data_IF_510636666066
#
_entry.id   IF_510636666066
#
_cell.length_a   1.000
_cell.length_b   1.000
_cell.length_c   1.000
_cell.angle_alpha   90.00
_cell.angle_beta   90.00
_cell.angle_gamma   90.00
#
_symmetry.space_group_name_H-M   'P 1'
#
loop_
_entity.id
_entity.type
_entity.pdbx_description
1 polymer ?
#
# COMPACT_ATOMS: atom_id res chain seq x y z
N UNK A 1 -42.42 26.74 -7.79
CA UNK A 1 -43.23 25.78 -7.74
C UNK A 1 -42.85 24.40 -7.82
N UNK A 2 -42.49 23.86 -6.24
CA UNK A 2 -42.75 22.17 -5.66
C UNK A 2 -42.17 21.32 -7.04
N UNK A 3 -40.78 21.57 -6.82
CA UNK A 3 -39.78 20.43 -6.95
C UNK A 3 -40.54 19.06 -5.81
N UNK A 4 -40.96 17.62 -6.81
CA UNK A 4 -41.15 16.38 -6.16
C UNK A 4 -40.14 15.75 -5.84
N UNK A 5 -39.34 15.83 -4.67
CA UNK A 5 -38.87 14.95 -4.09
C UNK A 5 -39.22 12.99 -3.74
N UNK A 6 -38.55 12.31 -4.63
CA UNK A 6 -39.12 11.08 -5.13
C UNK A 6 -38.27 10.14 -4.05
N UNK A 7 -38.45 10.08 -2.72
CA UNK A 7 -38.05 9.14 -2.10
C UNK A 7 -38.19 7.59 -2.01
N UNK A 8 -37.09 7.10 -2.40
CA UNK A 8 -36.81 5.57 -3.02
C UNK A 8 -36.74 4.82 -1.22
N UNK A 9 -37.88 4.61 -0.85
CA UNK A 9 -37.57 3.60 0.05
C UNK A 9 -38.34 2.00 -0.67
N UNK A 10 -36.95 1.28 -0.66
CA UNK A 10 -37.12 -0.67 -0.53
C UNK A 10 -35.78 -0.75 0.08
N UNK A 11 -35.39 -1.17 1.06
CA UNK A 11 -34.42 -2.11 1.98
C UNK A 11 -35.35 -3.28 1.47
N UNK A 12 -34.60 -4.14 0.32
CA UNK A 12 -35.03 -5.52 0.67
C UNK A 12 -33.54 -5.60 0.93
N UNK A 13 -33.26 -6.39 2.58
CA UNK A 13 -31.97 -7.29 2.91
C UNK A 13 -31.85 -8.48 1.77
N UNK A 14 -31.08 -8.43 1.28
CA UNK A 14 -30.23 -9.57 0.65
C UNK A 14 -29.02 -9.80 1.79
N UNK A 15 -28.86 -10.94 2.45
CA UNK A 15 -28.06 -11.60 3.03
C UNK A 15 -27.09 -12.16 1.98
N UNK A 16 -26.08 -11.53 1.87
CA UNK A 16 -24.73 -12.29 1.12
C UNK A 16 -24.15 -12.74 1.60
N UNK A 17 -24.33 -14.06 1.98
CA UNK A 17 -23.38 -14.81 2.35
C UNK A 17 -23.66 -16.22 1.15
N UNK A 18 -22.33 -15.81 0.85
CA UNK A 18 -21.55 -16.98 -0.22
C UNK A 18 -20.91 -16.21 -1.67
N UNK A 19 -20.09 -15.49 -1.21
CA UNK A 19 -18.63 -15.94 -2.22
C UNK A 19 -17.23 -16.34 -1.57
N UNK A 20 -17.11 -17.36 -1.68
CA UNK A 20 -15.79 -17.72 -1.27
C UNK A 20 -14.67 -17.07 -2.26
N UNK A 21 -14.19 -15.50 -2.84
CA UNK A 21 -13.82 -14.87 -3.47
C UNK A 21 -12.65 -15.33 -2.60
N UNK A 22 -11.90 -15.34 -3.50
CA UNK A 22 -10.27 -15.63 -3.48
C UNK A 22 -9.74 -13.76 -2.60
N UNK A 23 -9.73 -13.85 -1.25
CA UNK A 23 -9.59 -12.35 -0.54
C UNK A 23 -7.87 -12.74 -1.16
N UNK A 24 -8.15 -11.21 -2.41
CA UNK A 24 -6.46 -10.80 -2.76
C UNK A 24 -5.97 -10.45 -1.60
N UNK A 25 -4.55 -10.22 -1.56
CA UNK A 25 -3.59 -10.25 -0.69
C UNK A 25 -3.41 -8.63 -0.61
N UNK A 26 -2.83 -8.08 0.48
CA UNK A 26 -2.51 -6.50 -0.04
C UNK A 26 -1.87 -5.79 -1.02
N UNK A 27 -0.81 -7.00 -1.30
CA UNK A 27 0.40 -7.16 -2.46
C UNK A 27 0.13 -8.52 -3.29
N UNK A 28 0.26 -8.59 -4.21
CA UNK A 28 0.00 -10.02 -4.95
C UNK A 28 1.23 -10.06 -5.92
N UNK A 29 1.46 -9.07 -7.28
CA UNK A 29 2.61 -9.25 -7.82
C UNK A 29 3.90 -9.97 -7.55
N UNK A 30 4.39 -11.02 -7.54
CA UNK A 30 5.35 -11.93 -7.36
C UNK A 30 5.81 -12.37 -5.96
N UNK A 31 5.29 -11.90 -4.84
CA UNK A 31 4.91 -12.37 -3.70
C UNK A 31 4.55 -13.83 -2.98
N UNK A 32 5.52 -14.02 -1.58
CA UNK A 32 5.05 -15.62 -0.94
C UNK A 32 4.32 -14.73 0.34
N UNK A 33 3.37 -15.63 0.93
CA UNK A 33 3.19 -15.81 2.42
C UNK A 33 3.60 -16.08 3.11
N UNK A 34 4.12 -15.77 4.19
CA UNK A 34 5.53 -16.47 5.34
C UNK A 34 4.82 -16.21 6.40
N UNK A 35 5.38 -16.68 7.63
CA UNK A 35 5.25 -16.07 9.06
C UNK A 35 6.12 -15.72 9.31
N UNK A 36 5.97 -15.36 10.38
CA UNK A 36 7.19 -14.42 11.93
C UNK A 36 8.17 -15.71 12.01
N UNK A 37 7.59 -16.76 12.12
CA UNK A 37 8.56 -17.42 13.09
C UNK A 37 9.70 -17.95 12.16
N UNK A 38 9.36 -18.70 10.53
CA UNK A 38 10.02 -18.34 9.29
C UNK A 38 11.32 -17.46 9.42
N UNK A 39 11.00 -16.46 8.98
CA UNK A 39 11.69 -15.21 8.95
C UNK A 39 12.40 -15.26 10.54
N UNK A 40 12.40 -15.44 11.77
CA UNK A 40 13.23 -15.57 12.76
C UNK A 40 14.01 -16.81 13.34
N UNK A 41 13.45 -17.71 12.54
CA UNK A 41 14.24 -19.35 12.75
C UNK A 41 14.81 -19.72 11.80
N UNK A 42 14.19 -19.57 10.52
CA UNK A 42 14.80 -20.25 9.01
C UNK A 42 15.97 -19.28 8.47
N UNK A 43 15.23 -17.97 8.54
CA UNK A 43 16.00 -17.11 7.76
C UNK A 43 16.96 -16.41 8.40
N UNK A 44 18.59 -16.73 7.27
CA UNK A 44 19.75 -16.13 8.13
C UNK A 44 19.17 -14.08 8.19
N UNK A 45 20.17 -13.59 8.49
CA UNK A 45 20.81 -12.02 8.60
C UNK A 45 21.53 -11.40 8.02
N UNK A 46 21.29 -10.91 6.64
CA UNK A 46 22.39 -10.17 6.07
C UNK A 46 23.47 -9.30 6.88
N UNK A 47 24.55 -9.19 6.59
CA UNK A 47 25.93 -8.07 7.26
C UNK A 47 26.36 -7.37 5.71
N UNK A 48 26.64 -6.33 6.66
CA UNK A 48 27.56 -5.45 6.10
C UNK A 48 29.65 -6.32 5.56
N UNK A 49 29.54 -6.34 4.22
CA UNK A 49 30.75 -7.28 4.03
C UNK A 49 31.75 -6.37 4.84
N UNK A 50 32.04 -4.95 4.66
CA UNK A 50 33.77 -4.42 5.13
C UNK A 50 33.88 -4.80 6.61
N UNK A 51 32.74 -4.56 7.49
CA UNK A 51 32.64 -5.01 9.01
C UNK A 51 31.94 -5.92 9.57
N UNK A 52 31.22 -6.50 8.83
CA UNK A 52 30.27 -7.81 9.35
C UNK A 52 29.75 -7.83 10.07
N UNK A 53 29.02 -6.35 10.24
CA UNK A 53 28.06 -6.01 11.14
C UNK A 53 26.76 -6.20 10.48
N UNK A 54 26.06 -7.03 11.13
CA UNK A 54 24.06 -7.36 11.27
C UNK A 54 23.43 -6.14 10.83
N UNK A 55 22.72 -6.91 9.85
CA UNK A 55 21.33 -5.51 9.83
C UNK A 55 20.22 -5.89 10.54
N UNK A 56 19.48 -5.07 10.39
CA UNK A 56 18.03 -4.98 11.44
C UNK A 56 17.57 -6.22 10.47
N UNK A 57 17.05 -7.60 11.00
CA UNK A 57 16.23 -8.31 10.22
C UNK A 57 15.00 -7.71 10.11
N UNK A 58 14.07 -8.68 9.12
CA UNK A 58 12.83 -8.45 8.97
C UNK A 58 12.03 -8.71 9.96
N UNK A 59 12.34 -9.68 10.74
CA UNK A 59 11.77 -10.41 12.07
C UNK A 59 11.73 -9.03 12.93
N UNK A 60 13.28 -8.65 13.57
CA UNK A 60 13.19 -7.74 14.38
C UNK A 60 12.41 -6.32 14.07
N UNK A 61 12.40 -5.90 12.62
CA UNK A 61 11.22 -4.83 12.39
C UNK A 61 10.31 -5.31 12.74
N UNK A 62 9.38 -6.34 12.22
CA UNK A 62 7.99 -6.60 12.59
C UNK A 62 7.76 -6.66 13.62
N UNK A 63 8.85 -6.86 14.47
CA UNK A 63 8.23 -7.50 16.04
C UNK A 63 8.24 -5.92 16.95
N UNK A 64 9.38 -5.13 16.52
CA UNK A 64 9.73 -4.01 17.06
C UNK A 64 8.35 -2.81 16.67
N UNK A 65 8.01 -3.22 15.13
CA UNK A 65 6.53 -2.24 15.05
C UNK A 65 5.21 -2.98 15.71
N UNK A 66 5.43 -4.53 15.23
CA UNK A 66 4.03 -5.02 16.58
C UNK A 66 3.81 -4.75 17.59
N UNK A 67 4.95 -4.72 18.64
CA UNK A 67 5.36 -4.23 19.78
C UNK A 67 4.78 -2.63 19.91
N UNK A 68 5.46 -2.22 19.12
CA UNK A 68 4.95 -0.36 19.32
C UNK A 68 3.68 -0.31 19.20
N UNK A 69 3.15 -0.76 18.32
CA UNK A 69 1.08 -0.78 17.54
C UNK A 69 0.39 -1.28 19.03
N UNK A 70 1.55 -2.41 19.89
CA UNK A 70 0.05 -3.02 20.75
C UNK A 70 0.76 -1.43 22.23
N UNK A 71 1.18 -1.06 22.36
CA UNK A 71 1.60 -0.10 23.18
C UNK A 71 0.67 1.08 22.40
N UNK A 72 0.77 1.43 21.72
CA UNK A 72 -0.16 2.84 21.10
C UNK A 72 -1.69 2.56 21.23
N UNK A 73 -1.69 1.31 20.60
CA UNK A 73 -3.31 0.46 20.89
C UNK A 73 -3.61 -0.31 22.04
N UNK A 74 -3.21 0.44 23.05
CA UNK A 74 -3.75 -0.18 24.27
C UNK A 74 -4.90 -0.48 24.74
N UNK A 75 -5.27 -1.95 24.76
CA UNK A 75 -6.99 -2.62 25.02
C UNK A 75 -7.42 -3.11 23.83
N UNK A 76 -6.89 -2.54 22.84
CA UNK A 76 -7.66 -2.72 20.98
C UNK A 76 -7.08 -4.20 20.54
N UNK A 77 -7.96 -4.82 19.74
CA UNK A 77 -7.78 -6.08 19.64
C UNK A 77 -6.70 -6.01 18.13
N UNK A 78 -5.25 -6.38 18.42
CA UNK A 78 -4.44 -6.17 16.96
C UNK A 78 -4.11 -8.20 16.50
N UNK A 79 -4.65 -7.92 14.75
CA UNK A 79 -4.23 -9.06 14.59
C UNK A 79 -2.83 -9.73 14.31
N UNK A 80 -2.46 -10.62 13.94
CA UNK A 80 -1.15 -11.30 13.73
C UNK A 80 -0.65 -10.39 12.24
N UNK A 81 1.02 -9.73 12.40
CA UNK A 81 1.11 -9.70 10.94
C UNK A 81 1.30 -10.32 9.64
N UNK A 82 0.09 -10.00 8.44
CA UNK A 82 0.29 -10.56 7.20
C UNK A 82 1.80 -10.22 6.44
N UNK A 83 2.45 -11.27 6.33
CA UNK A 83 3.37 -10.95 6.03
C UNK A 83 3.49 -11.38 4.51
N UNK A 84 4.51 -10.36 3.85
CA UNK A 84 4.27 -10.78 1.69
C UNK A 84 5.98 -10.82 2.08
N UNK A 85 6.78 -11.91 1.26
CA UNK A 85 7.85 -11.61 0.80
C UNK A 85 8.72 -11.93 -0.81
N UNK A 86 9.34 -11.66 -1.26
CA UNK A 86 9.93 -11.71 -2.36
C UNK A 86 11.57 -11.66 -2.60
N UNK A 87 11.58 -12.31 -3.90
CA UNK A 87 13.30 -12.14 -4.18
C UNK A 87 13.89 -13.13 -3.19
N UNK A 88 13.66 -14.21 -2.65
CA UNK A 88 14.75 -15.19 -2.30
C UNK A 88 16.29 -15.50 -2.70
N UNK A 89 16.85 -15.41 -1.81
CA UNK A 89 18.16 -15.48 -1.73
C UNK A 89 18.91 -16.77 -0.83
N UNK A 90 19.63 -17.75 -2.06
CA UNK A 90 19.37 -19.04 -1.74
C UNK A 90 21.07 -18.79 -1.52
N UNK A 91 21.72 -19.20 -0.10
CA UNK A 91 23.30 -18.97 0.41
C UNK A 91 23.61 -20.39 1.03
N UNK A 92 24.63 -20.67 2.12
CA UNK A 92 25.21 -21.86 2.25
C UNK A 92 25.96 -21.41 3.31
N UNK A 93 26.09 -22.24 4.57
CA UNK A 93 26.76 -21.99 5.16
C UNK A 93 28.80 -22.06 4.94
N UNK A 94 28.79 -21.15 6.14
CA UNK A 94 30.17 -21.18 5.69
C UNK A 94 31.40 -22.51 5.43
N UNK A 95 30.83 -23.56 6.04
CA UNK A 95 31.74 -25.03 5.97
C UNK A 95 31.67 -25.78 4.64
N UNK A 96 30.20 -25.02 4.15
CA UNK A 96 30.10 -25.66 2.79
C UNK A 96 30.59 -24.64 1.63
N UNK A 97 31.18 -23.60 1.80
CA UNK A 97 31.61 -23.02 1.05
C UNK A 97 32.60 -23.93 -0.40
N UNK A 98 32.21 -23.65 -1.64
CA UNK A 98 32.95 -24.27 -2.91
C UNK A 98 32.19 -25.27 -2.64
N UNK A 99 31.12 -26.17 -2.33
CA UNK A 99 30.22 -27.03 -3.07
C UNK A 99 29.34 -27.16 -3.68
N UNK A 100 29.60 -27.88 -5.00
CA UNK A 100 28.59 -27.91 -6.27
C UNK A 100 27.21 -27.71 -5.64
N UNK A 101 25.94 -26.92 -5.90
CA UNK A 101 24.95 -26.53 -6.05
C UNK A 101 24.25 -27.58 -4.95
N UNK A 102 24.00 -29.39 -6.32
CA UNK A 102 23.80 -30.38 -6.45
C UNK A 102 24.14 -31.21 -4.87
N UNK A 103 25.31 -30.90 -4.18
CA UNK A 103 25.80 -31.50 -3.36
C UNK A 103 25.54 -30.98 -2.13
N UNK A 104 24.83 -29.38 -1.76
CA UNK A 104 24.59 -29.12 -0.60
C UNK A 104 23.43 -29.98 0.34
N UNK A 105 23.50 -30.24 1.26
CA UNK A 105 22.78 -30.52 1.99
C UNK A 105 21.68 -29.53 2.84
N UNK A 106 20.69 -30.27 2.88
CA UNK A 106 19.88 -29.08 3.40
C UNK A 106 19.66 -28.34 4.26
N UNK A 107 20.45 -28.97 5.50
CA UNK A 107 20.83 -28.44 6.68
C UNK A 107 22.24 -26.67 6.07
N UNK A 108 22.89 -27.45 4.96
CA UNK A 108 24.05 -26.56 4.58
C UNK A 108 23.44 -25.16 3.72
N UNK A 109 22.31 -25.31 3.22
CA UNK A 109 21.83 -24.46 2.60
C UNK A 109 20.85 -23.19 3.58
N UNK A 110 21.20 -22.11 3.11
CA UNK A 110 20.73 -20.67 4.05
C UNK A 110 19.60 -19.99 2.83
N UNK A 111 18.68 -19.63 3.62
CA UNK A 111 17.60 -18.46 2.69
C UNK A 111 17.97 -17.06 3.60
N UNK A 112 17.57 -15.56 3.03
CA UNK A 112 16.61 -14.65 3.31
C UNK A 112 16.03 -14.12 2.07
N UNK A 113 15.30 -13.61 2.44
CA UNK A 113 14.38 -12.95 1.12
C UNK A 113 15.17 -11.23 1.27
N UNK A 114 15.05 -10.57 -0.50
CA UNK A 114 15.50 -8.94 -0.18
C UNK A 114 14.74 -8.00 -0.08
N UNK A 115 13.14 -8.44 -0.49
CA UNK A 115 12.05 -7.70 0.32
C UNK A 115 11.06 -8.39 0.96
N UNK A 116 10.48 -7.92 2.04
CA UNK A 116 9.93 -7.76 2.98
C UNK A 116 8.62 -6.19 3.08
N UNK A 117 7.38 -6.87 2.83
CA UNK A 117 6.40 -6.12 3.38
C UNK A 117 5.72 -6.97 4.73
N UNK A 118 4.42 -6.07 5.54
CA UNK A 118 4.02 -6.25 6.27
C UNK A 118 2.64 -5.58 6.82
N UNK A 119 1.63 -6.33 7.04
CA UNK A 119 0.64 -5.46 7.59
C UNK A 119 -0.24 -6.03 9.08
N UNK A 120 -0.18 -4.95 10.14
CA UNK A 120 -0.82 -5.34 10.69
C UNK A 120 -2.58 -4.76 11.36
N UNK A 121 -3.71 -5.04 11.34
CA UNK A 121 -4.94 -4.87 11.09
C UNK A 121 -5.24 -4.87 12.88
N UNK A 122 -5.72 -3.67 13.16
CA UNK A 122 -6.59 -3.38 14.48
C UNK A 122 -7.92 -3.44 14.27
N UNK A 123 -8.71 -4.53 13.95
CA UNK A 123 -10.12 -4.88 13.90
C UNK A 123 -10.98 -4.07 14.53
N UNK A 124 -10.64 -3.84 15.46
CA UNK A 124 -11.84 -2.41 17.18
C UNK A 124 -11.71 -1.93 16.15
N UNK A 125 -10.88 -1.16 15.81
CA UNK A 125 -10.73 0.49 15.28
C UNK A 125 -10.84 -0.12 13.42
N UNK A 126 -12.67 0.33 13.12
CA UNK A 126 -13.42 0.27 11.96
C UNK A 126 -14.14 1.38 11.57
N UNK A 127 -13.94 2.00 10.51
CA UNK A 127 -15.43 3.41 9.92
C UNK A 127 -15.54 2.88 8.63
N UNK A 128 -16.71 3.65 8.08
CA UNK A 128 -17.33 3.13 6.96
C UNK A 128 -16.96 4.14 6.25
N UNK A 129 -16.91 3.93 4.96
CA UNK A 129 -16.67 4.47 3.83
C UNK A 129 -17.59 4.71 3.35
N UNK A 130 -18.88 5.40 2.48
CA UNK A 130 -19.72 4.52 1.77
C UNK A 130 -20.61 3.40 2.17
N UNK A 131 -20.69 1.79 1.32
CA UNK A 131 -20.67 1.18 1.73
C UNK A 131 -19.58 -0.16 2.37
N UNK A 132 -18.50 0.53 2.10
CA UNK A 132 -17.23 0.13 2.00
C UNK A 132 -16.48 0.00 4.15
N UNK A 133 -16.26 -1.19 4.64
CA UNK A 133 -15.91 -1.09 5.81
C UNK A 133 -14.41 -1.27 5.90
N UNK A 134 -13.62 -0.39 6.82
CA UNK A 134 -12.38 0.13 6.51
C UNK A 134 -11.96 -0.35 7.48
N UNK A 135 -10.52 -0.79 7.65
CA UNK A 135 -10.12 -1.26 9.15
C UNK A 135 -8.63 -0.56 9.36
N UNK A 136 -8.12 0.17 10.77
CA UNK A 136 -7.06 0.52 10.86
C UNK A 136 -6.10 -0.25 10.61
N UNK A 137 -4.83 0.21 10.15
CA UNK A 137 -3.92 -1.06 9.53
C UNK A 137 -2.41 -0.09 9.39
N UNK A 138 -1.83 -0.77 10.33
CA UNK A 138 -0.02 -0.29 10.08
C UNK A 138 0.43 -1.51 9.57
N UNK A 139 2.02 -0.83 8.79
CA UNK A 139 2.75 -1.77 8.05
C UNK A 139 3.83 -1.03 7.55
N UNK A 140 4.79 -2.07 6.98
CA UNK A 140 5.77 -1.47 6.76
C UNK A 140 6.55 -2.38 5.62
N UNK A 141 8.02 -1.66 5.33
CA UNK A 141 8.35 -2.27 4.21
C UNK A 141 9.91 -2.50 4.54
N UNK A 142 10.81 -3.76 4.50
CA UNK A 142 12.31 -3.55 4.25
C UNK A 142 12.90 -4.39 3.10
N UNK A 143 13.56 -3.33 2.92
CA UNK A 143 14.36 -3.74 1.09
C UNK A 143 15.63 -4.06 1.27
N UNK A 144 16.27 -5.22 0.89
CA UNK A 144 17.75 -5.19 1.23
C UNK A 144 18.54 -4.86 0.07
N UNK A 145 17.76 -5.16 -0.98
CA UNK A 145 18.17 -4.28 -1.99
C UNK A 145 18.31 -2.52 -2.43
N UNK A 146 18.10 -1.56 -1.44
CA UNK A 146 17.78 -0.47 -1.60
C UNK A 146 19.29 -0.32 0.09
N UNK A 147 19.81 -1.18 0.31
CA UNK A 147 21.19 -1.11 0.75
C UNK A 147 22.29 -1.44 -0.16
N UNK A 148 23.08 -0.76 -0.04
CA UNK A 148 24.94 -1.52 -0.05
C UNK A 148 25.26 -2.45 1.45
N UNK A 149 24.97 -3.74 0.85
CA UNK A 149 25.34 -4.46 2.07
C UNK A 149 26.89 -4.90 1.67
N UNK A 150 27.38 -4.29 0.38
CA UNK A 150 29.13 -4.30 0.50
C UNK A 150 29.97 -3.46 0.80
N UNK A 151 29.20 -2.33 1.91
CA UNK A 151 30.17 -1.50 2.19
C UNK A 151 30.36 -1.77 3.82
N UNK A 152 30.95 -0.46 4.86
CA UNK A 152 30.85 -0.86 6.31
C UNK A 152 28.88 -0.13 6.60
N UNK A 153 29.21 -0.97 7.66
CA UNK A 153 27.00 -0.28 8.36
C UNK A 153 27.08 1.10 8.22
N UNK A 154 25.88 1.43 7.13
CA UNK A 154 25.42 2.53 7.38
C UNK A 154 23.69 2.53 8.25
N UNK A 155 23.40 3.57 8.10
CA UNK A 155 21.83 3.75 8.30
C UNK A 155 21.23 2.90 7.48
N UNK A 156 19.99 2.38 7.96
CA UNK A 156 19.33 1.33 7.04
C UNK A 156 17.91 2.10 6.83
N UNK A 157 17.50 1.48 5.78
CA UNK A 157 16.31 1.95 5.13
C UNK A 157 14.99 1.11 5.51
N UNK A 158 13.91 1.63 6.07
CA UNK A 158 12.63 1.19 6.28
C UNK A 158 11.57 2.14 5.43
N UNK A 159 10.59 1.59 5.23
CA UNK A 159 9.28 2.04 5.31
C UNK A 159 8.13 1.64 5.86
N UNK A 160 7.41 2.86 6.62
CA UNK A 160 6.58 2.76 7.65
C UNK A 160 5.09 3.32 6.90
N UNK A 161 4.45 2.90 7.27
CA UNK A 161 2.59 3.32 7.59
C UNK A 161 1.78 3.41 8.34
N UNK A 162 0.95 3.82 8.54
CA UNK A 162 -0.68 4.28 9.15
C UNK A 162 -1.66 4.38 8.52
N UNK A 163 -2.70 3.85 8.14
CA UNK A 163 -3.60 4.08 7.00
C UNK A 163 -4.81 3.31 7.19
N UNK A 164 -5.38 2.96 6.54
CA UNK A 164 -6.95 2.15 6.42
C UNK A 164 -6.80 1.14 5.70
N UNK A 165 -7.62 -0.46 6.09
CA UNK A 165 -7.87 -1.16 4.48
C UNK A 165 -8.90 -1.75 4.53
N UNK A 166 -9.21 -0.74 3.26
CA UNK A 166 -10.57 -1.61 2.36
C UNK A 166 -10.97 -3.52 2.26
N UNK A 167 -11.52 -3.38 3.34
CA UNK A 167 -12.02 -4.83 3.42
C UNK A 167 -12.65 -5.79 2.44
N UNK A 168 -13.01 -4.49 1.67
CA UNK A 168 -13.86 -5.33 0.51
C UNK A 168 -12.80 -6.00 -0.59
N UNK A 169 -11.82 -5.35 -1.04
CA UNK A 169 -10.78 -5.87 -1.72
C UNK A 169 -9.22 -5.81 -1.65
N UNK A 170 -9.46 -5.90 0.32
CA UNK A 170 -7.66 -5.59 0.99
C UNK A 170 -6.74 -4.35 0.42
N UNK A 171 -7.85 -3.30 -0.33
CA UNK A 171 -6.90 -1.97 -1.00
C UNK A 171 -5.96 -1.19 0.44
N UNK A 172 -4.76 -1.00 0.62
CA UNK A 172 -4.27 -0.21 1.49
C UNK A 172 -4.58 1.31 0.90
N UNK A 173 -5.27 2.39 1.78
CA UNK A 173 -5.92 3.11 2.32
C UNK A 173 -4.51 4.03 2.83
N UNK A 174 -4.08 4.65 1.82
CA UNK A 174 -2.82 5.48 2.97
C UNK A 174 -2.52 7.07 2.82
N UNK A 175 -2.75 8.17 3.59
CA UNK A 175 -2.31 9.65 3.45
C UNK A 175 -0.83 9.58 3.65
N UNK A 176 -0.93 10.76 2.60
CA UNK A 176 0.52 11.73 3.19
C UNK A 176 1.33 11.83 4.38
N UNK A 177 0.43 12.03 5.72
CA UNK A 177 0.91 12.70 7.07
C UNK A 177 1.21 10.68 7.79
N UNK A 178 0.23 9.86 7.40
CA UNK A 178 0.27 8.36 7.55
C UNK A 178 1.54 7.59 6.90
N UNK A 179 2.31 8.23 5.79
CA UNK A 179 3.40 7.42 5.42
C UNK A 179 4.87 8.22 5.74
N UNK A 180 5.70 7.24 5.30
CA UNK A 180 7.20 7.59 5.92
C UNK A 180 7.92 6.37 4.69
N UNK A 181 8.53 7.35 3.86
CA UNK A 181 9.08 6.33 2.74
C UNK A 181 10.36 6.10 3.36
N UNK A 182 11.37 6.95 3.76
CA UNK A 182 12.43 6.87 4.05
C UNK A 182 13.13 7.18 5.63
N UNK A 183 12.44 5.89 6.47
CA UNK A 183 12.85 6.03 7.61
C UNK A 183 14.40 5.40 8.07
N UNK A 184 15.49 6.49 8.44
CA UNK A 184 16.91 6.18 8.63
C UNK A 184 16.89 5.64 9.99
N UNK A 185 17.43 4.38 10.23
CA UNK A 185 18.24 4.60 11.66
C UNK A 185 19.29 3.62 11.23
N UNK A 186 20.01 3.44 12.30
CA UNK A 186 21.05 2.26 12.70
C UNK A 186 20.77 0.98 14.29
N UNK A 187 19.40 1.22 14.16
CA UNK A 187 18.97 0.37 15.82
C UNK A 187 17.15 -0.08 15.74
N UNK A 188 17.18 -0.48 16.33
CA UNK A 188 15.49 -1.15 16.69
C UNK A 188 14.83 0.29 17.42
N UNK A 189 15.68 0.80 18.67
CA UNK A 189 15.52 2.02 19.42
C UNK A 189 14.99 3.21 18.16
N UNK A 190 15.76 3.31 17.79
CA UNK A 190 15.67 4.81 16.82
C UNK A 190 14.94 4.72 15.80
N UNK A 191 14.52 3.50 15.16
CA UNK A 191 13.70 2.88 14.45
C UNK A 191 12.01 3.15 14.77
N UNK A 192 12.10 2.44 16.20
CA UNK A 192 10.61 2.74 17.22
C UNK A 192 10.34 3.99 17.46
N UNK A 193 11.08 4.93 17.84
CA UNK A 193 11.15 6.37 18.32
C UNK A 193 10.74 7.17 17.17
N UNK A 194 11.34 6.87 15.46
CA UNK A 194 10.97 7.74 14.50
C UNK A 194 9.09 6.67 14.00
N UNK A 195 9.13 5.63 13.49
CA UNK A 195 7.71 5.08 14.22
C UNK A 195 6.74 5.70 14.75
N UNK A 196 7.16 5.85 16.09
CA UNK A 196 6.00 6.13 17.35
C UNK A 196 6.29 7.93 16.66
N UNK A 197 6.43 8.63 16.48
CA UNK A 197 6.28 9.77 15.99
C UNK A 197 5.68 9.81 14.54
N UNK A 198 5.77 9.23 13.56
CA UNK A 198 4.60 9.12 12.48
C UNK A 198 3.42 8.58 12.81
N UNK A 199 3.45 7.95 14.09
CA UNK A 199 1.87 6.70 14.02
C UNK A 199 1.14 8.47 14.82
N UNK A 200 1.89 8.81 15.46
CA UNK A 200 1.02 10.20 17.03
C UNK A 200 1.17 11.26 15.81
N UNK A 201 1.63 11.57 14.42
CA UNK A 201 1.35 12.71 13.67
C UNK A 201 0.12 12.06 12.85
N UNK A 202 -0.05 11.19 12.49
CA UNK A 202 -1.31 10.43 11.56
C UNK A 202 -2.45 11.23 12.19
N UNK A 203 -3.29 12.20 11.77
CA UNK A 203 -4.72 12.28 11.77
C UNK A 203 -5.37 11.43 11.19
N UNK A 204 -5.85 10.75 11.85
CA UNK A 204 -6.83 9.43 11.73
C UNK A 204 -8.51 10.03 10.99
N UNK A 205 -8.80 10.80 11.84
CA UNK A 205 -10.26 11.79 11.65
C UNK A 205 -10.14 12.86 10.41
N UNK A 206 -8.93 13.47 9.83
CA UNK A 206 -9.03 14.02 8.64
C UNK A 206 -9.09 13.26 7.64
N UNK A 207 -8.00 12.23 7.70
CA UNK A 207 -7.71 11.14 6.69
C UNK A 207 -9.38 10.85 6.59
N UNK A 208 -10.00 9.68 7.09
CA UNK A 208 -11.21 9.62 6.86
C UNK A 208 -12.83 10.55 6.49
N UNK A 209 -12.22 11.94 6.79
CA UNK A 209 -13.08 12.87 5.92
C UNK A 209 -12.90 13.08 4.70
N UNK A 210 -11.64 13.21 4.55
CA UNK A 210 -11.31 13.07 3.28
C UNK A 210 -11.42 12.07 1.69
N UNK A 211 -11.36 10.91 2.50
CA UNK A 211 -12.37 9.59 2.41
C UNK A 211 -13.74 9.26 1.97
N UNK A 212 -13.98 10.23 2.76
CA UNK A 212 -15.80 10.26 2.67
C UNK A 212 -16.06 11.15 1.29
N UNK A 213 -15.39 12.68 1.62
CA UNK A 213 -15.63 13.20 0.50
C UNK A 213 -15.11 12.97 -0.86
N UNK A 214 -14.51 12.35 -1.07
CA UNK A 214 -14.25 11.66 -2.71
C UNK A 214 -15.28 10.87 -3.69
N UNK A 215 -16.33 10.65 -2.11
CA UNK A 215 -18.03 10.10 -2.84
C UNK A 215 -18.52 11.55 -3.64
N UNK A 216 -18.45 12.32 -3.66
CA UNK A 216 -19.10 13.63 -3.72
C UNK A 216 -18.78 13.78 -5.22
N UNK A 217 -17.61 13.64 -5.40
CA UNK A 217 -17.09 14.35 -6.46
C UNK A 217 -17.15 12.56 -7.74
N UNK A 218 -18.04 13.18 -8.73
CA UNK A 218 -18.01 12.48 -10.15
C UNK A 218 -17.63 13.07 -11.01
N UNK A 219 -16.46 12.16 -12.02
CA UNK A 219 -16.24 11.95 -13.64
C UNK A 219 -17.68 11.32 -14.33
N UNK A 220 -17.98 11.97 -15.12
CA UNK A 220 -19.10 11.68 -16.46
C UNK A 220 -18.03 10.30 -17.33
N UNK A 221 -18.36 9.54 -17.94
CA UNK A 221 -17.70 8.90 -18.91
C UNK A 221 -17.03 9.54 -19.65
N UNK A 222 -16.78 11.14 -20.32
CA UNK A 222 -16.36 11.54 -21.10
C UNK A 222 -15.45 11.82 -20.28
N UNK A 223 -15.22 12.31 -18.90
CA UNK A 223 -14.39 13.33 -18.34
C UNK A 223 -13.40 11.79 -17.90
N UNK A 224 -13.77 10.86 -17.76
CA UNK A 224 -13.11 9.70 -16.82
C UNK A 224 -12.11 9.34 -18.18
N UNK A 225 -12.55 9.35 -19.36
CA UNK A 225 -11.52 8.82 -20.60
C UNK A 225 -10.94 9.85 -21.20
N UNK A 226 -11.20 11.03 -21.14
CA UNK A 226 -9.91 12.11 -21.27
C UNK A 226 -9.38 12.09 -20.02
N UNK A 227 -9.52 12.05 -18.72
CA UNK A 227 -8.42 11.54 -17.84
C UNK A 227 -7.11 10.59 -17.52
N UNK A 228 -7.83 9.09 -18.52
CA UNK A 228 -7.21 8.29 -18.95
C UNK A 228 -6.27 8.31 -19.58
N UNK A 229 -6.56 9.16 -20.86
CA UNK A 229 -5.83 9.94 -21.95
C UNK A 229 -4.73 10.75 -21.23
N UNK A 230 -4.69 11.70 -20.42
CA UNK A 230 -3.61 12.55 -19.67
C UNK A 230 -3.48 11.90 -19.03
N UNK A 231 -3.73 10.57 -18.03
CA UNK A 231 -2.53 9.82 -17.62
C UNK A 231 -1.68 9.15 -18.28
N UNK A 232 -2.31 8.74 -19.40
CA UNK A 232 -0.94 8.02 -20.64
C UNK A 232 -0.13 9.21 -21.18
N UNK A 233 -0.25 10.29 -21.49
CA UNK A 233 0.42 11.70 -21.73
C UNK A 233 1.55 11.94 -20.92
N UNK A 234 0.75 11.77 -19.80
CA UNK A 234 1.69 12.30 -18.42
C UNK A 234 3.17 11.87 -18.64
N UNK A 235 2.87 10.39 -18.73
CA UNK A 235 4.09 9.51 -18.48
C UNK A 235 5.48 10.29 -19.78
N UNK A 236 4.94 10.75 -20.85
CA UNK A 236 6.13 11.20 -22.09
C UNK A 236 6.04 12.87 -21.59
N UNK A 237 5.16 13.81 -21.02
CA UNK A 237 6.01 14.70 -20.87
C UNK A 237 7.05 15.41 -20.58
N UNK A 238 7.88 16.15 -20.61
CA UNK A 238 9.34 16.85 -20.16
C UNK A 238 9.36 17.02 -19.52
N UNK A 239 10.32 17.22 -18.65
CA UNK A 239 10.50 17.74 -16.68
C UNK A 239 9.84 19.04 -16.62
N UNK A 240 10.28 20.07 -17.82
CA UNK A 240 9.67 21.43 -17.70
C UNK A 240 8.06 21.44 -18.28
N UNK A 241 7.35 20.74 -18.94
CA UNK A 241 6.02 20.02 -19.29
C UNK A 241 5.47 19.81 -17.79
N UNK A 242 5.68 19.04 -16.81
CA UNK A 242 5.45 18.24 -15.91
C UNK A 242 5.36 19.36 -14.72
N UNK A 243 5.93 20.44 -14.84
CA UNK A 243 6.05 21.95 -13.52
C UNK A 243 4.36 22.47 -13.44
N UNK A 244 4.02 22.35 -12.29
CA UNK A 244 2.61 22.41 -12.05
C UNK A 244 1.66 21.52 -12.24
N UNK A 245 1.91 20.29 -12.97
CA UNK A 245 1.30 18.97 -13.16
C UNK A 245 1.35 18.37 -11.86
N UNK A 246 0.41 17.91 -10.95
CA UNK A 246 0.50 16.94 -10.19
C UNK A 246 0.45 15.65 -10.76
N UNK A 247 2.04 14.31 -10.11
CA UNK A 247 2.50 14.35 -10.48
C UNK A 247 1.43 12.57 -10.49
N UNK A 248 1.43 11.34 -11.55
CA UNK A 248 0.85 10.28 -11.32
C UNK A 248 2.01 9.26 -11.44
N UNK A 249 2.12 8.36 -10.44
CA UNK A 249 3.08 7.07 -9.99
C UNK A 249 2.78 6.06 -10.62
N UNK A 250 1.25 5.91 -11.32
CA UNK A 250 0.92 4.84 -12.10
C UNK A 250 2.05 4.73 -13.17
N UNK A 251 2.12 3.49 -14.02
CA UNK A 251 2.10 3.35 -15.18
C UNK A 251 1.53 2.02 -16.12
N UNK A 252 1.85 2.59 -17.40
CA UNK A 252 1.44 1.85 -18.16
C UNK A 252 0.11 0.70 -18.15
N UNK A 253 0.94 -0.02 -17.61
CA UNK A 253 0.74 -1.45 -17.32
C UNK A 253 -1.16 -1.43 -16.02
N UNK A 254 -0.90 -0.53 -15.20
CA UNK A 254 -1.45 0.04 -14.17
C UNK A 254 -2.68 0.72 -14.62
N UNK A 255 -2.59 1.54 -15.66
CA UNK A 255 -3.17 2.35 -16.26
C UNK A 255 -4.44 1.87 -17.00
N UNK A 256 -3.84 0.65 -17.96
CA UNK A 256 -4.73 -0.59 -18.47
C UNK A 256 -5.39 -1.42 -17.58
N UNK A 257 -5.24 -1.61 -16.49
CA UNK A 257 -5.85 -2.31 -15.14
C UNK A 257 -6.89 -1.50 -15.01
N UNK A 258 -6.61 -0.20 -14.38
CA UNK A 258 -7.68 0.73 -14.15
C UNK A 258 -8.67 0.92 -15.49
N UNK A 259 -8.45 0.79 -16.75
CA UNK A 259 -9.71 1.33 -17.81
C UNK A 259 -10.43 -0.45 -17.32
N UNK A 260 -9.94 -1.60 -17.33
CA UNK A 260 -9.98 -2.75 -17.71
C UNK A 260 -11.56 -2.85 -16.50
N UNK A 261 -10.69 -2.83 -15.27
CA UNK A 261 -11.71 -2.58 -13.69
C UNK A 261 -12.86 -1.70 -13.70
N UNK A 262 -12.55 -0.63 -14.42
CA UNK A 262 -13.43 0.27 -14.89
C UNK A 262 -14.84 -0.41 -15.50
N UNK A 263 -14.64 -1.00 -16.38
CA UNK A 263 -15.27 -1.52 -16.75
C UNK A 263 -16.22 -3.30 -16.02
N UNK A 264 -15.20 -3.93 -15.66
CA UNK A 264 -15.38 -4.87 -15.17
C UNK A 264 -15.31 -5.53 -13.55
N UNK A 265 -15.14 -4.57 -12.95
CA UNK A 265 -14.81 -4.65 -11.29
C UNK A 265 -16.43 -4.19 -10.61
N UNK A 266 -16.93 -5.17 -9.78
CA UNK A 266 -18.43 -5.65 -9.08
C UNK A 266 -18.14 -4.47 -7.80
N UNK A 267 -17.45 -3.94 -7.46
CA UNK A 267 -17.11 -3.28 -6.18
C UNK A 267 -17.07 -1.71 -6.59
N UNK A 268 -16.31 -1.64 -7.51
CA UNK A 268 -15.54 0.13 -7.58
C UNK A 268 -16.12 0.21 -9.41
N UNK A 269 -16.45 -0.77 -10.14
CA UNK A 269 -16.73 -0.43 -11.82
C UNK A 269 -17.52 1.20 -11.56
N UNK A 270 -18.07 1.66 -12.77
CA UNK A 270 -18.47 2.36 -13.49
C UNK A 270 -19.92 2.36 -13.01
N UNK A 271 -20.76 2.96 -12.47
CA UNK A 271 -22.24 3.25 -12.88
C UNK A 271 -22.90 2.51 -14.21
N UNK A 272 -24.07 2.82 -14.47
CA UNK A 272 -24.85 2.11 -15.13
C UNK A 272 -25.62 3.55 -16.42
N UNK A 273 -24.75 4.88 -15.94
CA UNK A 273 -24.80 5.47 -16.45
C UNK A 273 -23.20 5.77 -17.08
N UNK A 274 -22.09 5.25 -17.08
CA UNK A 274 -20.75 5.49 -17.12
C UNK A 274 -20.42 6.32 -16.47
N UNK A 275 -20.98 6.55 -15.06
CA UNK A 275 -20.01 7.42 -14.53
C UNK A 275 -19.36 6.83 -13.28
N UNK A 276 -18.18 7.61 -12.48
CA UNK A 276 -17.50 6.85 -11.46
C UNK A 276 -17.26 8.17 -10.48
N UNK A 277 -17.38 7.91 -9.15
CA UNK A 277 -17.25 9.04 -8.25
C UNK A 277 -14.96 8.93 -7.93
N UNK A 278 -14.98 9.56 -7.12
CA UNK A 278 -13.25 9.79 -7.11
C UNK A 278 -13.13 8.52 -5.72
N UNK A 279 -13.98 8.29 -5.34
CA UNK A 279 -13.43 7.11 -4.38
C UNK A 279 -13.26 5.55 -4.79
N UNK A 280 -14.16 5.06 -5.56
CA UNK A 280 -14.53 4.14 -6.44
C UNK A 280 -13.30 4.13 -7.24
N UNK A 281 -13.22 5.07 -8.04
CA UNK A 281 -11.59 6.03 -9.18
C UNK A 281 -9.81 5.10 -7.98
N UNK A 282 -10.17 6.18 -6.84
CA UNK A 282 -9.38 5.67 -5.89
C UNK A 282 -9.20 4.34 -5.72
N UNK A 283 -10.14 3.36 -5.05
CA UNK A 283 -9.94 2.06 -4.96
C UNK A 283 -9.75 1.35 -6.56
N UNK A 284 -9.84 1.67 -7.43
CA UNK A 284 -9.19 0.95 -9.07
C UNK A 284 -7.89 1.08 -8.90
N UNK A 285 -7.56 2.31 -8.51
CA UNK A 285 -5.94 2.96 -8.78
C UNK A 285 -5.01 1.72 -7.44
N UNK A 286 -5.61 1.84 -6.31
CA UNK A 286 -4.87 1.26 -5.18
C UNK A 286 -4.86 -0.33 -5.58
N UNK A 287 -6.00 -0.74 -6.16
CA UNK A 287 -6.02 -1.96 -6.73
C UNK A 287 -5.07 -2.47 -7.64
N UNK A 288 -5.07 -1.46 -8.48
CA UNK A 288 -3.74 -1.49 -9.73
C UNK A 288 -2.51 -1.40 -9.07
N UNK A 289 -2.36 -1.25 -7.86
CA UNK A 289 -1.03 -1.25 -7.27
C UNK A 289 -0.12 -1.99 -6.75
N UNK A 290 -1.25 -2.96 -6.33
CA UNK A 290 -0.86 -4.41 -5.74
C UNK A 290 -0.30 -5.10 -6.73
N UNK A 291 -0.04 -4.95 -8.45
CA UNK A 291 0.83 -5.66 -9.35
C UNK A 291 1.92 -4.87 -8.83
N UNK A 292 2.30 -3.92 -8.16
CA UNK A 292 3.85 -3.34 -8.03
C UNK A 292 4.61 -4.15 -7.31
N UNK A 293 5.82 -3.95 -7.61
CA UNK A 293 6.77 -4.02 -6.50
C UNK A 293 6.84 -3.77 -4.65
N UNK A 294 6.99 -4.68 -4.12
CA UNK A 294 6.81 -4.33 -2.48
C UNK A 294 7.26 -3.16 -2.25
N UNK A 295 8.39 -2.58 -2.70
CA UNK A 295 9.34 -1.32 -2.28
C UNK A 295 8.58 -0.56 -2.90
N UNK A 296 7.48 -0.45 -3.80
CA UNK A 296 7.64 1.27 -4.27
C UNK A 296 5.38 0.99 -4.06
N UNK A 297 4.81 -0.21 -4.17
CA UNK A 297 3.67 -0.19 -4.05
C UNK A 297 3.09 0.93 -2.93
N UNK A 298 3.85 1.22 -1.94
CA UNK A 298 3.38 1.65 -0.72
C UNK A 298 3.06 3.55 -1.42
N UNK A 299 4.34 3.90 -1.89
CA UNK A 299 4.03 5.37 -2.74
C UNK A 299 3.55 5.64 -3.36
N UNK A 300 3.02 4.55 -4.15
CA UNK A 300 1.67 4.65 -5.17
C UNK A 300 0.59 5.00 -4.40
N UNK A 301 0.34 4.02 -3.67
CA UNK A 301 -1.20 4.49 -2.83
C UNK A 301 -1.38 5.45 -2.38
N UNK A 302 -0.43 6.74 -1.75
CA UNK A 302 -0.09 7.97 -1.29
C UNK A 302 -0.20 8.79 -2.57
N UNK A 303 0.69 8.62 -3.56
CA UNK A 303 0.76 9.67 -4.74
C UNK A 303 -1.18 8.74 -5.64
N UNK A 304 -1.85 8.09 -5.43
CA UNK A 304 -3.06 7.96 -5.99
C UNK A 304 -4.06 8.37 -5.00
N UNK A 305 -3.62 8.85 -3.78
CA UNK A 305 -5.02 9.31 -2.55
C UNK A 305 -4.50 11.04 -3.34
N UNK A 306 -3.38 11.56 -2.93
CA UNK A 306 -2.94 12.58 -3.24
C UNK A 306 -3.32 13.37 -4.48
N UNK A 307 -3.26 12.51 -5.57
CA UNK A 307 -3.73 12.89 -6.93
C UNK A 307 -5.31 12.41 -7.27
N UNK A 308 -6.49 12.10 -6.28
CA UNK A 308 -7.47 11.97 -6.16
C UNK A 308 -8.18 13.57 -5.56
N UNK A 309 -7.39 13.47 -4.52
CA UNK A 309 -7.68 14.99 -3.39
C UNK A 309 -6.87 15.92 -4.38
N UNK A 310 -6.11 16.28 -5.14
CA UNK A 310 -5.71 17.04 -6.23
C UNK A 310 -6.77 17.84 -6.81
N UNK A 311 -7.27 16.16 -7.84
CA UNK A 311 -8.87 16.44 -8.94
C UNK A 311 -9.91 16.87 -8.16
N UNK A 312 -10.74 16.31 -6.42
CA UNK A 312 -11.12 16.96 -5.82
C UNK A 312 -11.68 18.35 -5.27
N UNK A 313 -10.45 19.09 -5.16
CA UNK A 313 -10.27 20.28 -4.93
C UNK A 313 -10.11 21.17 -6.39
N UNK A 314 -9.11 20.80 -7.13
CA UNK A 314 -10.13 21.56 -8.32
C UNK A 314 -11.65 21.37 -8.72
N UNK A 315 -12.03 19.90 -8.48
CA UNK A 315 -13.59 19.83 -8.71
C UNK A 315 -14.41 21.26 -8.23
N UNK A 316 -14.47 21.57 -6.64
CA UNK A 316 -15.01 21.94 -5.73
C UNK A 316 -14.52 23.63 -5.81
N UNK A 317 -13.66 23.63 -6.15
CA UNK A 317 -13.21 25.54 -6.36
C UNK A 317 -13.86 25.67 -8.02
N UNK A 318 -13.95 24.75 -8.68
CA UNK A 318 -13.87 25.22 -10.06
C UNK A 318 -12.76 25.84 -10.95
N UNK A 319 -11.57 25.40 -10.71
CA UNK A 319 -10.54 25.61 -11.36
C UNK A 319 -10.12 24.43 -12.33
N UNK A 320 -9.21 25.21 -13.03
CA UNK A 320 -8.79 24.04 -14.42
C UNK A 320 -7.69 22.76 -13.66
N UNK A 321 -8.20 21.84 -14.13
CA UNK A 321 -7.12 20.77 -13.65
C UNK A 321 -6.51 19.99 -14.81
N UNK A 322 -5.11 20.04 -15.01
CA UNK A 322 -4.60 19.64 -16.74
C UNK A 322 -4.88 18.00 -16.58
N UNK A 323 -5.66 17.09 -15.57
CA UNK A 323 -6.25 15.90 -15.84
C UNK A 323 -7.25 15.84 -16.38
N UNK A 324 -8.46 16.61 -15.93
CA UNK A 324 -10.06 16.90 -16.37
C UNK A 324 -10.32 18.07 -16.78
N UNK A 325 -9.22 19.18 -17.40
CA UNK A 325 -9.77 20.28 -18.06
C UNK A 325 -9.77 19.76 -19.56
N UNK A 326 -10.57 19.63 -20.54
CA UNK A 326 -10.74 19.97 -21.66
C UNK A 326 -10.22 20.99 -22.18
#
# INVERSE_FOLDING_TARGET
MNTLIIKNHNNSLKTLDNDSGKHSGFIEANTQKVSINHLGNDCIVPVFSKDNETTISHHEFIHSVDNLAKELFHGEVLNMPDIRVSHVIKGRVPTAIGKPVKELKEHEKTIYYERCAFVIEVPSIQRRVGDNLLSLTIGGVRAYNQENLYSKKTMEKFKLFIGFKNLVCTNLCISTDGFSNEIRSCSTIELMNKAKELFNGYDMEMHLNHLQLLQNYILDEHQFSHFVGRLRMFQFLGNEEKRGIFPSKLNDGQITKVVRDYYECPNFGKESNGSINLWNLYNLFTEANKSSYIDSSLERNVNAFDLMQNIALSLEIGEKNWYTHN
#
